data_IF_989508261218
#
_entry.id   IF_989508261218
#
_cell.length_a   1.000
_cell.length_b   1.000
_cell.length_c   1.000
_cell.angle_alpha   90.00
_cell.angle_beta   90.00
_cell.angle_gamma   90.00
#
_symmetry.space_group_name_H-M   'P 1'
#
loop_
_entity.id
_entity.type
_entity.pdbx_description
1 polymer ?
#
# COMPACT_ATOMS: atom_id res chain seq x y z
N UNK A 1 -25.90 9.44 -25.15
CA UNK A 1 -24.82 8.79 -25.39
C UNK A 1 -23.84 9.20 -23.72
N UNK A 2 -24.43 8.24 -22.93
CA UNK A 2 -24.32 8.86 -21.11
C UNK A 2 -23.25 7.59 -20.12
N UNK A 3 -22.28 7.42 -20.73
CA UNK A 3 -21.90 6.22 -19.36
C UNK A 3 -21.30 7.71 -18.68
N UNK A 4 -21.77 7.66 -17.34
CA UNK A 4 -20.79 7.99 -16.59
C UNK A 4 -19.19 7.38 -16.06
N UNK A 5 -18.16 8.07 -15.83
CA UNK A 5 -17.03 7.77 -15.68
C UNK A 5 -16.95 6.97 -14.41
N UNK A 6 -17.32 7.53 -13.36
CA UNK A 6 -17.96 6.04 -12.10
C UNK A 6 -18.21 5.19 -12.14
N UNK A 7 -19.62 4.64 -13.11
CA UNK A 7 -20.03 3.63 -13.30
C UNK A 7 -19.33 2.68 -13.87
N UNK A 8 -17.70 3.05 -14.26
CA UNK A 8 -16.88 2.08 -15.02
C UNK A 8 -15.96 1.50 -13.77
N UNK A 9 -16.09 2.02 -12.80
CA UNK A 9 -15.28 1.62 -11.40
C UNK A 9 -15.84 0.26 -11.08
N UNK A 10 -17.13 0.22 -11.24
CA UNK A 10 -18.16 -0.89 -11.16
C UNK A 10 -17.81 -1.95 -11.84
N UNK A 11 -17.59 -1.89 -13.07
CA UNK A 11 -16.96 -2.66 -14.12
C UNK A 11 -15.45 -3.15 -13.98
N UNK A 12 -14.67 -2.90 -13.31
CA UNK A 12 -13.44 -3.31 -12.80
C UNK A 12 -13.13 -3.93 -11.62
N UNK A 13 -13.98 -3.30 -10.65
CA UNK A 13 -13.25 -4.20 -9.01
C UNK A 13 -14.59 -5.11 -8.92
N UNK A 14 -14.70 -6.01 -7.48
CA UNK A 14 -15.23 -6.88 -7.33
C UNK A 14 -16.75 -5.38 -6.56
N UNK A 15 -17.69 -6.02 -6.42
CA UNK A 15 -18.55 -5.23 -6.13
C UNK A 15 -19.36 -6.33 -5.09
N UNK A 16 -20.24 -5.91 -3.92
CA UNK A 16 -20.37 -6.86 -2.97
C UNK A 16 -22.35 -6.69 -3.94
N UNK A 17 -23.05 -7.90 -3.66
CA UNK A 17 -24.36 -8.06 -4.36
C UNK A 17 -24.95 -7.00 -3.20
N UNK A 18 -25.92 -6.48 -4.28
CA UNK A 18 -26.93 -5.14 -3.71
C UNK A 18 -27.85 -5.94 -2.47
N UNK A 19 -28.44 -7.33 -2.57
CA UNK A 19 -29.45 -7.89 -2.04
C UNK A 19 -28.85 -8.15 -1.17
N UNK A 20 -27.54 -8.82 -0.67
CA UNK A 20 -26.60 -9.63 0.49
C UNK A 20 -26.43 -8.54 1.40
N UNK A 21 -26.18 -7.13 0.54
CA UNK A 21 -25.40 -6.13 1.32
C UNK A 21 -26.24 -5.17 2.03
N UNK A 22 -27.65 -5.11 1.58
CA UNK A 22 -28.91 -4.45 2.11
C UNK A 22 -29.16 -5.29 3.53
N UNK A 23 -28.94 -6.61 3.35
CA UNK A 23 -29.53 -7.47 4.60
C UNK A 23 -27.66 -7.50 5.88
N UNK A 24 -26.89 -7.05 5.49
CA UNK A 24 -25.56 -6.93 6.07
C UNK A 24 -25.94 -5.97 7.28
N UNK A 25 -25.03 -6.47 8.33
CA UNK A 25 -25.38 -5.81 9.75
C UNK A 25 -23.97 -4.79 9.51
N UNK A 26 -24.26 -3.33 9.69
CA UNK A 26 -23.37 -2.11 9.36
C UNK A 26 -22.37 -2.28 10.50
N UNK A 27 -21.05 -2.28 10.62
CA UNK A 27 -20.27 -1.90 11.61
C UNK A 27 -19.70 -0.45 11.78
N UNK A 28 -19.65 0.40 10.75
CA UNK A 28 -19.27 1.93 10.26
C UNK A 28 -19.84 2.02 8.97
N UNK A 29 -20.01 3.23 8.59
CA UNK A 29 -20.37 3.98 7.67
C UNK A 29 -19.40 5.51 7.39
N UNK A 30 -18.36 5.58 8.62
CA UNK A 30 -17.58 6.87 8.69
C UNK A 30 -16.21 6.56 7.89
N UNK A 31 -15.87 5.60 7.79
CA UNK A 31 -14.82 5.51 6.67
C UNK A 31 -14.15 6.34 5.74
N UNK A 32 -13.40 6.90 5.14
CA UNK A 32 -13.38 7.57 4.05
C UNK A 32 -12.83 6.06 2.62
N UNK A 33 -13.77 5.86 2.02
CA UNK A 33 -13.37 5.69 0.50
C UNK A 33 -11.99 5.63 0.00
N UNK A 34 -11.21 5.15 0.82
CA UNK A 34 -9.38 5.30 0.29
C UNK A 34 -9.06 4.64 -0.80
N UNK A 35 -9.31 3.25 -1.31
CA UNK A 35 -9.19 2.80 -2.62
C UNK A 35 -10.34 1.73 -2.58
N UNK A 36 -11.07 1.50 -3.75
CA UNK A 36 -12.23 1.20 -4.11
C UNK A 36 -12.25 -0.25 -4.17
N UNK A 37 -13.51 -1.05 -4.27
CA UNK A 37 -13.56 -2.25 -4.41
C UNK A 37 -14.00 -3.05 -2.85
N UNK A 38 -14.73 -4.26 -3.52
CA UNK A 38 -15.79 -5.37 -1.91
C UNK A 38 -14.71 -6.33 -2.03
N UNK A 39 -14.37 -6.28 -0.46
CA UNK A 39 -13.50 -7.55 -0.05
C UNK A 39 -13.77 -8.01 1.45
N UNK A 40 -13.70 -9.41 1.58
CA UNK A 40 -14.36 -10.11 2.71
C UNK A 40 -13.49 -11.00 3.07
N UNK A 41 -12.90 -11.06 4.17
CA UNK A 41 -11.82 -11.33 5.30
C UNK A 41 -12.24 -11.31 6.87
N UNK A 42 -10.85 -12.41 7.21
CA UNK A 42 -10.98 -12.29 8.92
C UNK A 42 -9.97 -11.36 9.40
N UNK A 43 -10.29 -10.83 10.27
CA UNK A 43 -9.95 -9.48 11.43
C UNK A 43 -8.61 -10.24 11.49
N UNK A 44 -7.28 -9.60 11.03
CA UNK A 44 -5.81 -9.82 11.95
C UNK A 44 -5.37 -8.25 12.29
N UNK A 45 -4.52 -8.26 13.04
CA UNK A 45 -3.90 -7.10 13.61
C UNK A 45 -2.40 -6.71 13.28
N UNK A 46 -1.59 -7.87 13.09
CA UNK A 46 -0.10 -7.51 12.57
C UNK A 46 -0.13 -7.94 10.79
N UNK A 47 0.84 -7.50 10.66
CA UNK A 47 1.31 -7.60 8.99
C UNK A 47 1.61 -8.79 8.88
N UNK A 48 2.31 -9.39 10.32
CA UNK A 48 3.03 -11.01 10.09
C UNK A 48 1.60 -11.66 9.81
N UNK A 49 0.74 -11.74 10.80
CA UNK A 49 -0.11 -12.56 10.97
C UNK A 49 -1.09 -12.95 9.60
N UNK A 50 -1.36 -11.12 9.09
CA UNK A 50 -1.83 -11.31 7.12
C UNK A 50 -1.27 -11.64 6.96
N UNK A 51 0.23 -12.28 6.57
CA UNK A 51 1.53 -12.70 5.75
C UNK A 51 0.69 -14.30 5.92
N UNK A 52 0.83 -14.55 7.20
CA UNK A 52 0.80 -15.45 7.41
C UNK A 52 -0.19 -16.37 7.63
N UNK A 53 -1.24 -15.98 7.49
CA UNK A 53 -3.01 -16.52 6.85
C UNK A 53 -3.17 -16.37 5.67
N UNK A 54 -2.57 -15.44 4.70
CA UNK A 54 -2.54 -15.81 3.26
C UNK A 54 -1.87 -16.97 2.97
N UNK A 55 -0.76 -16.94 3.19
CA UNK A 55 0.38 -17.87 3.34
C UNK A 55 -0.86 -19.44 3.33
N UNK A 56 -1.53 -19.28 4.30
CA UNK A 56 -2.36 -20.63 4.67
C UNK A 56 -3.59 -20.55 3.79
N UNK A 57 -3.66 -19.75 2.70
CA UNK A 57 -5.33 -19.20 1.92
C UNK A 57 -6.16 -19.19 2.97
N UNK A 58 -5.96 -18.72 3.74
CA UNK A 58 -7.16 -17.49 4.31
C UNK A 58 -7.24 -15.59 3.98
N UNK A 59 -8.35 -15.63 3.46
CA UNK A 59 -8.97 -14.50 2.80
C UNK A 59 -8.40 -13.58 4.34
N UNK A 60 -8.16 -12.30 4.55
CA UNK A 60 -7.55 -11.51 5.69
C UNK A 60 -7.76 -9.88 5.56
N UNK A 61 -8.14 -9.08 6.52
CA UNK A 61 -8.58 -7.87 6.56
C UNK A 61 -7.31 -7.03 7.79
N UNK A 62 -6.83 -6.71 6.82
CA UNK A 62 -5.80 -5.66 7.91
C UNK A 62 -6.44 -4.50 8.57
N UNK A 63 -6.25 -4.99 10.11
CA UNK A 63 -6.56 -3.43 10.93
C UNK A 63 -6.16 -2.76 12.02
N UNK A 64 -5.59 -1.65 11.41
CA UNK A 64 -4.42 -1.10 12.28
C UNK A 64 -5.24 0.83 12.77
N UNK A 65 -4.48 0.99 13.70
CA UNK A 65 -4.83 2.34 13.51
C UNK A 65 -3.75 3.31 13.00
N UNK A 66 -3.04 2.76 12.62
CA UNK A 66 -2.56 3.57 11.24
C UNK A 66 -1.15 2.56 10.59
N UNK A 67 -1.15 2.67 9.22
CA UNK A 67 -0.30 2.14 9.34
C UNK A 67 1.49 2.48 8.65
N UNK A 68 2.42 2.00 8.77
CA UNK A 68 3.64 1.99 8.29
C UNK A 68 4.17 1.17 7.45
N UNK A 69 5.75 1.59 6.81
CA UNK A 69 6.22 0.53 5.63
C UNK A 69 6.57 -0.74 6.49
N UNK A 70 6.40 -0.80 7.71
CA UNK A 70 6.99 -2.27 8.40
C UNK A 70 5.59 -2.96 7.77
N UNK A 71 4.43 -2.26 7.49
CA UNK A 71 2.84 -3.29 7.38
C UNK A 71 2.94 -3.62 5.94
N UNK A 72 3.72 -3.23 5.16
CA UNK A 72 3.90 -3.96 3.65
C UNK A 72 3.63 -4.77 3.28
N UNK A 73 4.26 -5.92 3.78
CA UNK A 73 3.81 -7.08 3.63
C UNK A 73 2.66 -7.85 3.96
N UNK A 74 1.92 -7.30 4.57
CA UNK A 74 1.07 -7.48 5.23
C UNK A 74 -0.38 -6.98 4.34
N UNK A 75 -0.08 -5.37 4.08
CA UNK A 75 -0.99 -5.09 3.12
C UNK A 75 -1.18 -5.65 2.01
N UNK A 76 -0.01 -6.29 1.83
CA UNK A 76 0.22 -7.21 0.24
C UNK A 76 -0.61 -8.20 0.27
N UNK A 77 -0.86 -8.53 1.36
CA UNK A 77 -1.24 -10.06 1.91
C UNK A 77 -2.86 -9.65 1.83
N UNK A 78 -3.29 -8.72 2.28
CA UNK A 78 -4.68 -8.88 2.82
C UNK A 78 -5.25 -8.62 1.34
N UNK A 79 -7.03 -9.05 1.66
CA UNK A 79 -8.17 -8.64 1.05
C UNK A 79 -8.23 -6.88 1.24
N UNK A 80 -8.26 -6.50 2.32
CA UNK A 80 -8.50 -4.64 2.56
C UNK A 80 -7.75 -4.74 3.70
N UNK A 81 -7.76 -3.17 4.00
CA UNK A 81 -6.77 -2.50 4.61
C UNK A 81 -7.71 -1.59 5.79
N UNK A 82 -8.05 -1.79 6.62
CA UNK A 82 -9.04 -0.60 7.29
C UNK A 82 -8.05 -0.11 8.65
N UNK A 83 -8.00 1.58 8.69
CA UNK A 83 -7.51 2.21 9.50
C UNK A 83 -8.94 2.64 10.49
N UNK A 84 -8.25 3.10 11.73
CA UNK A 84 -9.06 4.36 12.66
C UNK A 84 -8.66 5.68 11.79
N UNK A 85 -7.17 6.00 11.96
CA UNK A 85 -6.90 7.37 11.83
C UNK A 85 -6.11 7.33 10.16
N UNK A 86 -5.85 8.78 9.66
CA UNK A 86 -5.54 8.91 8.72
C UNK A 86 -6.42 9.37 7.09
N UNK A 87 -6.37 10.02 6.33
CA UNK A 87 -7.21 10.84 5.25
C UNK A 87 -7.05 10.03 3.98
N UNK A 88 -7.82 10.27 2.95
CA UNK A 88 -7.65 9.95 1.74
C UNK A 88 -6.02 10.21 0.87
N UNK A 89 -5.08 10.47 2.04
CA UNK A 89 -3.52 10.65 1.37
C UNK A 89 -2.55 10.01 2.37
N UNK A 90 -3.05 9.48 3.42
CA UNK A 90 -2.28 8.25 4.07
C UNK A 90 -1.83 7.53 3.63
N UNK A 91 -0.57 7.10 4.44
CA UNK A 91 -0.03 6.02 3.97
C UNK A 91 -0.67 4.90 3.36
N UNK A 92 -1.64 4.07 4.08
CA UNK A 92 -2.27 3.23 3.92
C UNK A 92 -3.13 3.32 1.98
N UNK A 93 -3.95 4.39 2.35
CA UNK A 93 -4.70 4.70 1.12
C UNK A 93 -3.92 5.16 0.29
N UNK A 94 -2.59 5.54 0.19
CA UNK A 94 -1.79 5.67 -1.06
C UNK A 94 -1.40 4.08 -1.46
N UNK A 95 -0.61 3.40 -0.53
CA UNK A 95 -0.38 2.23 -0.56
C UNK A 95 -1.36 1.76 -1.47
N UNK A 96 -2.37 1.32 -0.60
CA UNK A 96 -3.60 0.24 -1.16
C UNK A 96 -4.16 0.88 -2.39
N UNK A 97 -4.50 1.83 -2.64
CA UNK A 97 -4.70 2.59 -4.26
C UNK A 97 -3.69 1.95 -4.73
N UNK A 98 -1.94 2.23 -4.56
CA UNK A 98 -0.90 1.83 -5.66
C UNK A 98 -1.15 0.18 -6.30
N UNK A 99 -1.68 -0.87 -5.36
CA UNK A 99 -2.01 -2.15 -5.23
C UNK A 99 -3.23 -2.36 -5.63
N UNK A 100 -4.18 -1.24 -5.81
CA UNK A 100 -5.63 -2.25 -6.10
C UNK A 100 -6.33 -2.68 -4.90
N UNK A 101 -5.86 -2.58 -3.94
CA UNK A 101 -6.49 -3.14 -2.80
C UNK A 101 -7.67 -2.57 -1.72
N UNK A 102 -8.55 -3.01 -1.61
CA UNK A 102 -9.96 -2.51 -0.72
C UNK A 102 -9.26 -1.57 0.17
N UNK A 103 -9.48 -0.58 0.31
CA UNK A 103 -8.71 0.11 1.73
C UNK A 103 -10.14 1.35 2.22
N UNK A 104 -10.49 1.56 3.13
CA UNK A 104 -11.43 2.15 4.09
C UNK A 104 -10.28 3.00 5.33
N UNK A 105 -10.28 4.36 4.95
CA UNK A 105 -8.96 4.39 5.79
C UNK A 105 -10.17 5.35 7.18
N UNK A 106 -9.58 6.22 8.49
CA UNK A 106 -10.38 7.17 9.12
C UNK A 106 -11.40 6.73 9.62
N UNK A 107 -11.67 5.74 10.47
CA UNK A 107 -13.02 5.07 10.51
C UNK A 107 -13.06 5.47 12.04
N UNK A 108 -13.42 6.97 12.29
CA UNK A 108 -13.44 7.58 13.58
C UNK A 108 -14.25 7.11 14.53
N UNK A 109 -15.38 6.04 14.39
CA UNK A 109 -15.95 5.31 15.27
C UNK A 109 -15.57 3.94 15.65
N UNK A 110 -14.64 3.48 14.72
CA UNK A 110 -14.12 2.04 15.35
C UNK A 110 -12.81 2.10 15.95
N UNK A 111 -12.62 1.59 17.12
CA UNK A 111 -11.24 1.63 18.11
C UNK A 111 -10.53 0.08 17.78
N UNK A 112 -9.34 0.50 17.53
CA UNK A 112 -8.42 -0.80 16.70
C UNK A 112 -7.43 -1.08 17.81
N UNK A 113 -7.77 -1.91 18.86
CA UNK A 113 -6.62 -2.42 19.83
C UNK A 113 -5.70 -3.39 19.58
N UNK A 114 -4.75 -3.46 18.68
CA UNK A 114 -4.00 -4.49 18.79
C UNK A 114 -3.00 -5.07 19.39
N UNK A 115 -3.06 -4.68 20.75
CA UNK A 115 -2.47 -5.53 22.35
C UNK A 115 -3.82 -6.68 22.54
N UNK A 116 -4.87 -6.20 22.57
CA UNK A 116 -5.86 -7.10 22.64
C UNK A 116 -6.34 -7.79 21.77
N UNK A 117 -6.39 -7.23 20.18
CA UNK A 117 -6.74 -8.20 19.33
C UNK A 117 -8.07 -7.83 19.42
N UNK A 118 -8.57 -6.68 19.29
CA UNK A 118 -10.10 -6.54 19.33
C UNK A 118 -10.47 -4.94 18.68
N UNK A 119 -11.42 -5.20 18.17
CA UNK A 119 -12.04 -3.82 17.48
C UNK A 119 -13.10 -3.58 18.37
N UNK A 120 -13.43 -2.13 18.15
CA UNK A 120 -14.54 -1.76 19.27
C UNK A 120 -15.54 -0.51 18.03
N UNK A 121 -16.63 -1.37 18.22
CA UNK A 121 -17.42 -0.22 17.00
C UNK A 121 -18.65 0.46 17.98
N UNK A 122 -19.53 1.01 17.61
CA UNK A 122 -20.98 1.57 18.39
C UNK A 122 -21.43 0.48 19.05
N UNK A 123 -21.71 -0.76 18.33
CA UNK A 123 -23.15 -1.48 18.87
C UNK A 123 -22.02 -2.80 19.00
N UNK A 124 -21.31 -3.02 19.32
CA UNK A 124 -20.47 -4.29 19.65
C UNK A 124 -18.68 -4.49 19.75
N UNK A 125 -18.08 -5.62 19.41
CA UNK A 125 -16.70 -5.39 19.41
C UNK A 125 -16.60 -6.33 18.57
N UNK A 126 -15.53 -6.75 18.03
CA UNK A 126 -14.88 -8.15 16.82
C UNK A 126 -13.55 -8.29 17.35
N UNK A 127 -13.25 -10.05 17.31
CA UNK A 127 -12.03 -10.43 17.53
C UNK A 127 -11.19 -10.71 16.38
N UNK A 128 -9.60 -11.09 16.51
CA UNK A 128 -9.14 -11.69 15.78
C UNK A 128 -9.83 -12.99 15.03
N UNK A 129 -10.04 -13.19 13.74
CA UNK A 129 -10.23 -14.19 13.44
C UNK A 129 -11.74 -14.13 13.23
N UNK A 130 -12.66 -12.69 13.24
CA UNK A 130 -13.82 -12.70 12.83
C UNK A 130 -14.35 -12.37 11.66
N UNK A 131 -14.82 -12.38 10.92
CA UNK A 131 -15.25 -12.33 9.20
C UNK A 131 -15.91 -10.71 9.58
N UNK A 132 -15.19 -9.63 8.68
CA UNK A 132 -15.80 -8.55 8.18
C UNK A 132 -15.88 -8.43 6.73
N UNK A 133 -16.81 -7.58 6.05
CA UNK A 133 -16.49 -7.66 4.73
C UNK A 133 -16.32 -5.64 4.39
N UNK A 134 -15.55 -4.98 4.07
CA UNK A 134 -15.23 -3.49 3.46
C UNK A 134 -15.55 -3.12 2.62
N UNK A 135 -16.07 -2.45 2.09
CA UNK A 135 -16.78 -1.31 0.77
C UNK A 135 -15.52 -0.89 1.02
N UNK A 136 -14.77 -0.40 -0.20
CA UNK A 136 -13.56 0.59 -0.50
C UNK A 136 -14.25 1.67 -1.30
N UNK A 137 -15.37 1.68 -1.80
CA UNK A 137 -15.96 2.26 -2.77
C UNK A 137 -17.08 3.28 -1.93
N UNK A 138 -17.42 2.53 -0.92
CA UNK A 138 -18.39 3.55 0.02
C UNK A 138 -17.75 4.05 1.11
N UNK A 139 -16.71 3.16 1.97
CA UNK A 139 -16.09 3.44 3.11
C UNK A 139 -16.63 2.83 4.34
N UNK A 140 -17.59 1.81 3.90
CA UNK A 140 -18.27 1.09 4.76
C UNK A 140 -17.69 -0.18 5.09
N UNK A 141 -17.98 -0.94 6.61
CA UNK A 141 -17.71 -2.04 7.17
C UNK A 141 -18.92 -3.02 7.83
N UNK A 142 -19.09 -4.08 7.14
CA UNK A 142 -20.01 -4.77 7.41
C UNK A 142 -19.54 -5.58 7.89
N UNK A 143 -20.73 -6.27 9.41
CA UNK A 143 -20.16 -7.47 9.87
C UNK A 143 -20.50 -8.54 9.10
N UNK A 144 -19.90 -10.04 9.04
CA UNK A 144 -19.42 -11.06 8.85
C UNK A 144 -19.99 -11.48 6.98
N UNK A 145 -19.46 -12.02 6.47
CA UNK A 145 -19.31 -12.80 4.79
C UNK A 145 -20.69 -11.83 3.95
N UNK A 146 -20.06 -10.80 3.12
CA UNK A 146 -21.20 -10.36 2.09
C UNK A 146 -20.45 -10.93 0.91
N UNK A 147 -21.28 -11.67 0.08
CA UNK A 147 -21.55 -12.39 -1.07
C UNK A 147 -20.41 -10.93 -2.44
N UNK A 148 -19.65 -11.33 -3.27
CA UNK A 148 -19.13 -10.67 -4.04
C UNK A 148 -19.48 -10.76 -5.69
N UNK A 149 -20.00 -9.74 -6.60
CA UNK A 149 -20.20 -10.78 -7.66
C UNK A 149 -18.85 -9.70 -8.70
N UNK A 150 -18.04 -10.47 -9.06
CA UNK A 150 -16.39 -10.29 -10.20
C UNK A 150 -17.55 -9.48 -10.98
N UNK A 151 -16.66 -8.57 -11.43
CA UNK A 151 -16.96 -7.51 -12.61
C UNK A 151 -16.41 -8.44 -13.52
N UNK A 152 -17.65 -8.88 -14.53
CA UNK A 152 -17.17 -9.38 -15.79
C UNK A 152 -16.79 -8.68 -17.05
N UNK A 153 -15.90 -8.98 -17.66
CA UNK A 153 -15.29 -8.46 -18.76
C UNK A 153 -16.24 -8.30 -19.93
N UNK A 154 -17.41 -7.64 -20.36
CA UNK A 154 -18.42 -8.13 -21.41
C UNK A 154 -17.70 -7.55 -22.65
N UNK A 155 -18.32 -7.97 -23.85
CA UNK A 155 -17.68 -7.75 -25.16
C UNK A 155 -18.25 -6.38 -25.32
N UNK A 156 -19.36 -5.61 -24.77
CA UNK A 156 -19.33 -4.36 -25.29
C UNK A 156 -18.86 -3.54 -24.12
N UNK A 157 -18.11 -3.93 -23.05
CA UNK A 157 -17.24 -3.24 -22.54
C UNK A 157 -15.95 -2.88 -23.35
N UNK A 158 -15.30 -3.80 -24.07
CA UNK A 158 -14.13 -4.03 -24.87
C UNK A 158 -13.77 -3.14 -25.60
N UNK A 159 -15.36 -3.39 -26.54
CA UNK A 159 -16.25 -2.20 -27.97
C UNK A 159 -15.77 -0.67 -27.59
N UNK A 160 -16.68 -0.52 -26.32
CA UNK A 160 -16.38 0.83 -25.14
C UNK A 160 -14.95 1.58 -25.24
N UNK A 161 -14.07 0.75 -24.66
CA UNK A 161 -13.09 0.94 -24.36
C UNK A 161 -12.15 1.27 -25.80
N UNK A 162 -12.11 0.30 -26.88
CA UNK A 162 -12.07 0.46 -28.26
C UNK A 162 -12.07 1.72 -28.94
N UNK A 163 -13.52 2.57 -28.69
CA UNK A 163 -13.76 3.41 -29.45
C UNK A 163 -13.25 4.31 -28.10
N UNK A 164 -13.65 4.38 -27.21
CA UNK A 164 -12.89 5.25 -25.83
C UNK A 164 -11.06 5.96 -26.12
N UNK A 165 -10.77 4.69 -26.94
CA UNK A 165 -9.11 4.75 -27.45
C UNK A 165 -8.54 5.38 -28.41
N UNK A 166 -9.89 5.22 -29.52
CA UNK A 166 -9.74 5.88 -31.02
C UNK A 166 -9.81 7.22 -31.59
N UNK A 167 -10.78 8.09 -30.42
CA UNK A 167 -11.42 9.12 -30.12
C UNK A 167 -10.35 10.00 -28.82
N UNK A 168 -9.47 9.36 -27.99
CA UNK A 168 -8.78 9.76 -26.96
C UNK A 168 -7.09 10.26 -27.43
N UNK A 169 -6.72 11.88 -27.06
CA UNK A 169 -5.86 12.25 -27.46
C UNK A 169 -4.53 11.84 -26.37
N UNK A 170 -5.55 11.83 -25.59
CA UNK A 170 -4.11 11.62 -24.41
C UNK A 170 -3.75 9.87 -24.39
N UNK A 171 -2.61 9.67 -23.99
CA UNK A 171 -2.41 8.24 -23.97
C UNK A 171 -2.35 8.07 -22.39
N UNK A 172 -2.76 7.02 -21.72
CA UNK A 172 -2.42 6.36 -20.55
C UNK A 172 -1.70 5.35 -20.13
N UNK A 173 -1.25 5.83 -19.09
CA UNK A 173 0.41 5.20 -18.72
C UNK A 173 0.01 4.80 -17.19
N UNK A 174 0.08 3.69 -16.81
CA UNK A 174 0.48 3.21 -15.54
C UNK A 174 1.18 3.51 -14.51
N UNK A 175 0.81 3.83 -13.50
CA UNK A 175 2.20 3.76 -11.94
C UNK A 175 2.01 2.66 -11.69
N UNK A 176 3.34 1.82 -11.74
CA UNK A 176 3.31 0.39 -11.46
C UNK A 176 4.74 -0.24 -11.41
N UNK A 177 5.10 -0.31 -10.20
CA UNK A 177 6.51 -0.69 -9.94
C UNK A 177 6.64 -2.36 -9.36
N UNK A 178 5.27 -3.19 -8.77
CA UNK A 178 5.70 -4.78 -9.47
C UNK A 178 5.49 -5.68 -10.60
N UNK A 179 6.00 -6.66 -10.51
CA UNK A 179 5.22 -7.22 -11.92
C UNK A 179 3.98 -7.90 -11.97
N UNK A 180 2.95 -7.81 -10.72
CA UNK A 180 1.33 -7.84 -11.01
C UNK A 180 0.94 -6.46 -11.36
N UNK A 181 1.40 -5.84 -10.91
CA UNK A 181 0.74 -4.61 -11.55
C UNK A 181 1.06 -4.08 -13.00
N UNK A 182 2.28 -4.56 -12.81
CA UNK A 182 2.61 -3.91 -14.50
C UNK A 182 1.93 -4.94 -15.66
N UNK A 183 1.92 -6.03 -15.49
CA UNK A 183 1.16 -7.30 -16.23
C UNK A 183 -0.28 -6.31 -16.24
N UNK A 184 -0.87 -6.54 -15.47
CA UNK A 184 -2.58 -5.85 -14.73
C UNK A 184 -2.93 -4.52 -16.00
N UNK A 185 -1.81 -3.74 -15.65
CA UNK A 185 -1.67 -2.47 -16.26
C UNK A 185 -2.01 -2.73 -18.15
N UNK A 186 -1.15 -4.03 -18.23
CA UNK A 186 -0.78 -3.73 -19.81
C UNK A 186 -2.41 -4.39 -20.08
N UNK A 187 -2.28 -5.61 -19.31
CA UNK A 187 -3.99 -6.23 -19.49
C UNK A 187 -4.82 -5.12 -19.67
N UNK A 188 -5.02 -4.44 -18.67
CA UNK A 188 -6.01 -2.90 -19.31
C UNK A 188 -5.67 -1.87 -20.58
N UNK A 189 -4.93 -2.27 -21.22
CA UNK A 189 -4.25 -1.81 -22.55
C UNK A 189 -3.34 -0.25 -22.50
N UNK A 190 -2.86 -0.85 -20.92
CA UNK A 190 -1.69 1.20 -20.60
C UNK A 190 -0.39 0.89 -21.57
N UNK A 191 -0.36 1.86 -22.23
CA UNK A 191 0.89 2.26 -23.22
C UNK A 191 2.31 2.28 -22.38
N UNK A 192 2.55 2.12 -21.57
CA UNK A 192 3.34 2.30 -20.57
C UNK A 192 3.48 2.65 -19.29
N UNK A 193 4.83 2.42 -18.50
CA UNK A 193 4.64 3.21 -17.19
C UNK A 193 5.29 4.48 -17.00
N UNK A 194 4.30 5.27 -16.73
CA UNK A 194 4.13 6.96 -16.68
C UNK A 194 5.04 7.24 -15.09
N UNK A 195 5.28 6.08 -14.42
CA UNK A 195 5.74 6.51 -12.97
C UNK A 195 6.25 4.75 -12.24
N UNK A 196 7.55 4.83 -12.48
CA UNK A 196 8.07 3.94 -11.24
C UNK A 196 8.55 4.41 -10.11
N UNK A 197 7.70 4.18 -8.97
CA UNK A 197 8.12 4.75 -7.81
C UNK A 197 9.51 3.66 -7.12
N UNK A 198 10.66 4.07 -6.65
CA UNK A 198 11.65 3.59 -6.76
C UNK A 198 11.84 3.62 -5.23
N UNK A 199 11.03 3.89 -4.04
CA UNK A 199 10.96 3.93 -2.65
C UNK A 199 10.47 2.72 -1.98
N UNK A 200 9.35 2.39 -3.03
CA UNK A 200 8.96 0.92 -3.02
C UNK A 200 9.61 -0.09 -3.12
N UNK A 201 10.65 0.01 -3.78
CA UNK A 201 11.59 -1.07 -3.85
C UNK A 201 12.45 -1.25 -3.03
N UNK A 202 12.31 -0.48 -1.74
CA UNK A 202 12.88 -0.46 -0.31
C UNK A 202 12.16 -1.18 0.75
N UNK A 203 10.86 -1.75 0.37
CA UNK A 203 10.41 -1.87 1.71
C UNK A 203 10.16 -3.32 2.21
N UNK A 204 11.01 -3.83 1.34
CA UNK A 204 11.28 -5.87 1.34
C UNK A 204 12.35 -5.82 2.63
N UNK A 205 12.25 -6.48 3.47
CA UNK A 205 13.04 -6.89 4.72
C UNK A 205 14.24 -6.72 4.58
N UNK A 206 15.06 -7.00 3.78
CA UNK A 206 16.41 -6.92 3.64
C UNK A 206 16.90 -6.00 3.25
N UNK A 207 16.08 -5.26 2.06
CA UNK A 207 16.36 -3.84 1.79
C UNK A 207 16.15 -2.96 2.44
N UNK A 208 15.30 -2.68 3.43
CA UNK A 208 14.99 -1.82 4.44
C UNK A 208 16.12 -1.90 5.33
N UNK A 209 17.22 -3.16 6.01
CA UNK A 209 18.08 -3.15 6.11
C UNK A 209 18.98 -2.07 5.90
N UNK A 210 19.47 -2.44 4.76
CA UNK A 210 20.63 -1.71 3.55
C UNK A 210 19.88 -0.35 4.01
N UNK A 211 19.18 0.07 3.44
CA UNK A 211 18.45 1.45 3.59
C UNK A 211 19.32 2.36 4.91
N UNK A 212 18.94 1.35 6.04
CA UNK A 212 18.63 1.60 7.25
C UNK A 212 19.98 2.01 7.76
N UNK A 213 21.09 1.15 7.09
CA UNK A 213 22.77 1.36 7.12
C UNK A 213 22.92 2.76 6.31
N UNK A 214 22.74 2.74 5.20
CA UNK A 214 22.84 3.82 4.56
C UNK A 214 22.30 5.22 5.37
N UNK A 215 21.23 5.32 6.01
CA UNK A 215 20.74 6.84 6.84
C UNK A 215 21.54 6.76 7.82
N UNK A 216 22.04 5.89 8.32
CA UNK A 216 22.60 5.62 9.48
C UNK A 216 24.63 6.02 10.16
N UNK A 217 25.19 5.78 8.36
CA UNK A 217 26.75 5.35 7.84
C UNK A 217 26.96 7.38 8.38
N UNK A 218 27.66 7.16 9.33
CA UNK A 218 28.76 7.84 9.85
C UNK A 218 29.80 8.51 8.80
N UNK A 219 30.05 7.97 7.87
CA UNK A 219 31.35 7.92 6.86
C UNK A 219 30.87 7.88 5.31
N UNK A 220 31.38 8.21 4.36
CA UNK A 220 31.25 8.25 3.25
C UNK A 220 31.50 6.66 2.52
N UNK A 221 32.14 6.01 2.86
CA UNK A 221 32.53 4.55 2.58
C UNK A 221 31.48 3.85 3.12
N UNK A 222 30.94 3.67 4.53
CA UNK A 222 29.90 3.47 5.10
C UNK A 222 28.65 3.74 4.22
N UNK A 223 28.44 4.86 3.49
CA UNK A 223 27.09 5.14 2.66
C UNK A 223 27.06 4.08 1.27
N UNK A 224 28.78 4.11 0.40
CA UNK A 224 28.52 3.60 -0.71
C UNK A 224 28.69 1.65 -0.65
N UNK A 225 29.16 1.58 0.64
CA UNK A 225 28.64 -0.26 1.00
C UNK A 225 27.49 -0.57 1.29
N UNK A 226 26.75 0.41 1.83
CA UNK A 226 25.41 0.29 1.95
C UNK A 226 24.67 0.28 0.27
N UNK A 227 24.96 1.49 0.24
CA UNK A 227 24.19 1.50 -1.66
C UNK A 227 24.73 0.77 -2.63
N UNK A 228 25.62 0.16 -2.89
CA UNK A 228 25.86 -0.86 -3.71
C UNK A 228 25.29 -1.97 -3.67
N UNK A 229 24.98 -2.61 -1.83
CA UNK A 229 24.02 -3.81 -1.84
C UNK A 229 22.75 -3.28 -2.39
N UNK A 230 22.00 -2.33 -2.16
CA UNK A 230 20.86 -1.86 -2.50
C UNK A 230 20.68 -1.52 -4.24
N UNK A 231 21.82 -1.42 -5.03
CA UNK A 231 22.04 -1.49 -6.35
C UNK A 231 21.83 -2.60 -6.55
N UNK A 232 21.98 -3.44 -6.22
CA UNK A 232 22.11 -5.03 -6.50
C UNK A 232 20.32 -5.74 -6.36
N UNK A 233 20.05 -4.96 -5.76
CA UNK A 233 18.77 -5.25 -5.23
C UNK A 233 17.88 -4.51 -6.44
N UNK A 234 18.08 -3.04 -6.96
CA UNK A 234 17.45 -2.40 -7.66
C UNK A 234 17.88 -2.80 -9.18
N UNK A 235 18.49 -3.66 -9.82
CA UNK A 235 19.23 -3.68 -10.89
C UNK A 235 18.29 -4.89 -10.95
N UNK A 236 18.23 -5.85 -10.04
CA UNK A 236 17.14 -7.37 -10.95
C UNK A 236 15.45 -6.79 -10.97
N UNK A 237 15.22 -5.68 -9.96
CA UNK A 237 13.46 -5.12 -9.92
C UNK A 237 13.91 -4.73 -11.35
N UNK A 238 14.74 -3.61 -11.99
CA UNK A 238 14.48 -2.88 -13.19
C UNK A 238 14.52 -3.74 -14.78
N UNK A 239 15.41 -4.65 -14.14
CA UNK A 239 15.33 -5.85 -15.15
C UNK A 239 14.21 -6.62 -15.43
N UNK A 240 13.29 -6.88 -14.34
CA UNK A 240 12.05 -7.23 -14.52
C UNK A 240 11.12 -6.53 -15.04
N UNK A 241 11.26 -5.42 -14.37
CA UNK A 241 9.83 -4.15 -14.61
C UNK A 241 10.68 -3.75 -16.62
N UNK A 242 11.83 -3.63 -16.98
CA UNK A 242 12.31 -3.23 -18.27
C UNK A 242 11.66 -4.75 -19.20
N UNK A 243 12.22 -5.87 -18.93
CA UNK A 243 11.60 -7.45 -19.64
C UNK A 243 10.14 -7.20 -20.16
N UNK A 244 9.12 -7.19 -18.77
CA UNK A 244 7.85 -6.56 -18.72
C UNK A 244 7.41 -5.73 -19.72
N UNK A 245 7.71 -4.52 -19.85
CA UNK A 245 8.06 -3.55 -20.28
C UNK A 245 7.96 -2.97 -21.59
N UNK A 246 9.11 -4.08 -22.51
CA UNK A 246 9.83 -4.61 -23.99
C UNK A 246 9.83 -2.91 -24.12
N UNK A 247 8.98 -2.69 -25.53
CA UNK A 247 9.49 -1.53 -26.26
C UNK A 247 8.77 -0.33 -25.84
N UNK A 248 7.70 -0.31 -24.41
CA UNK A 248 6.85 0.62 -24.32
C UNK A 248 7.57 1.91 -23.24
N UNK A 249 7.29 2.97 -23.34
CA UNK A 249 7.95 3.66 -22.25
C UNK A 249 7.78 3.45 -20.69
N UNK A 250 8.69 3.53 -20.33
CA UNK A 250 9.17 3.54 -18.47
C UNK A 250 9.41 4.81 -18.37
N UNK A 251 8.75 5.41 -16.80
CA UNK A 251 9.55 6.59 -16.50
C UNK A 251 9.68 6.31 -15.08
N UNK A 252 11.02 6.23 -14.93
CA UNK A 252 11.88 5.62 -13.44
C UNK A 252 11.92 7.34 -12.58
N UNK A 253 11.30 7.13 -11.33
CA UNK A 253 11.60 8.31 -10.23
C UNK A 253 12.67 8.41 -9.41
N UNK A 254 13.40 8.93 -9.19
CA UNK A 254 14.34 9.04 -8.55
C UNK A 254 14.12 8.79 -6.73
N UNK A 255 14.91 8.49 -5.93
CA UNK A 255 14.14 8.16 -4.13
C UNK A 255 13.72 9.71 -4.41
N UNK A 256 12.09 9.96 -3.47
CA UNK A 256 11.43 10.99 -3.13
C UNK A 256 10.73 10.78 -1.64
N UNK A 257 10.59 10.20 -0.90
CA UNK A 257 10.98 10.44 0.71
C UNK A 257 11.36 11.15 1.25
N UNK A 258 11.32 11.71 2.28
CA UNK A 258 12.69 12.12 3.37
C UNK A 258 12.97 10.84 4.23
N UNK A 259 14.51 10.73 4.62
CA UNK A 259 14.87 9.62 5.54
C UNK A 259 14.08 8.88 6.92
N UNK A 260 13.33 9.81 7.32
CA UNK A 260 12.83 9.10 8.61
C UNK A 260 11.85 8.16 8.30
N UNK A 261 11.71 8.32 7.26
CA UNK A 261 9.96 7.47 6.69
C UNK A 261 10.64 6.00 7.00
N UNK A 262 11.95 5.33 6.50
CA UNK A 262 12.50 3.98 6.65
C UNK A 262 13.08 4.18 8.07
N UNK A 263 12.80 4.97 8.94
CA UNK A 263 13.67 4.42 9.88
C UNK A 263 12.33 4.07 11.66
N UNK A 264 12.52 3.03 12.13
CA UNK A 264 11.40 2.52 13.23
C UNK A 264 10.94 3.88 14.05
N UNK A 265 9.78 3.47 14.21
CA UNK A 265 8.76 4.39 15.06
C UNK A 265 8.46 3.50 16.56
N UNK A 266 8.46 2.78 16.76
CA UNK A 266 8.27 1.80 18.01
C UNK A 266 9.39 1.79 18.67
N UNK A 267 9.03 1.62 19.86
CA UNK A 267 10.51 1.10 20.96
C UNK A 267 11.09 -0.48 20.86
N UNK A 268 9.89 -1.05 19.95
CA UNK A 268 10.32 -2.30 20.23
C UNK A 268 11.02 -2.68 19.16
N UNK A 269 10.29 -2.11 17.63
CA UNK A 269 11.16 -2.00 16.61
C UNK A 269 12.38 -1.41 16.69
N UNK A 270 12.90 -0.06 17.27
CA UNK A 270 14.15 1.23 17.66
C UNK A 270 15.00 -0.27 18.28
N UNK A 271 14.33 -1.19 18.95
CA UNK A 271 15.74 -2.49 19.94
C UNK A 271 15.69 -3.78 18.99
N UNK A 272 14.90 -3.64 18.03
CA UNK A 272 15.02 -4.53 16.96
C UNK A 272 15.96 -4.39 15.82
N UNK A 273 15.78 -3.22 15.24
CA UNK A 273 17.02 -2.49 14.28
C UNK A 273 18.00 -2.35 14.84
N UNK A 274 17.99 -2.28 15.99
CA UNK A 274 19.56 -1.82 17.06
C UNK A 274 20.37 -2.95 17.01
N UNK A 275 19.81 -4.18 17.37
CA UNK A 275 20.27 -5.63 17.23
C UNK A 275 20.56 -5.86 15.62
N UNK A 276 19.36 -6.06 14.80
CA UNK A 276 20.11 -6.17 13.45
C UNK A 276 20.89 -5.69 12.94
N UNK A 277 21.47 -3.97 13.49
CA UNK A 277 22.30 -3.02 12.70
C UNK A 277 23.85 -3.02 13.82
N UNK A 278 23.47 -4.00 14.48
CA UNK A 278 24.74 -3.89 15.63
C UNK A 278 25.02 -2.61 16.31
N UNK A 279 24.01 -1.63 16.21
CA UNK A 279 24.20 -0.16 17.01
C UNK A 279 23.26 -0.16 18.64
N UNK A 280 23.74 0.95 18.91
CA UNK A 280 23.01 1.38 20.26
C UNK A 280 21.95 1.98 19.82
N UNK A 281 20.96 1.26 20.65
CA UNK A 281 19.49 1.45 20.77
C UNK A 281 19.05 3.59 20.77
N UNK A 282 20.67 3.72 21.94
CA UNK A 282 21.09 5.22 21.95
C UNK A 282 21.48 5.84 20.84
N UNK A 283 22.37 5.98 19.80
CA UNK A 283 22.75 6.34 19.02
C UNK A 283 21.02 6.01 17.86
N UNK A 284 21.00 5.46 17.50
CA UNK A 284 19.42 5.03 16.98
C UNK A 284 18.52 6.08 17.46
N UNK A 285 18.19 6.35 18.68
CA UNK A 285 17.27 7.24 18.84
C UNK A 285 17.67 8.65 19.11
N UNK A 286 18.88 9.02 19.12
CA UNK A 286 19.60 9.95 18.38
C UNK A 286 19.24 10.74 17.02
N UNK A 287 19.46 9.44 16.40
CA UNK A 287 19.66 9.94 14.24
C UNK A 287 17.72 10.07 14.24
N UNK A 288 17.28 9.52 15.17
CA UNK A 288 15.73 9.10 14.76
C UNK A 288 15.05 10.97 14.79
N UNK A 289 15.69 11.91 16.11
CA UNK A 289 15.75 13.09 16.40
C UNK A 289 16.13 13.99 16.06
N UNK A 290 17.42 13.61 15.55
CA UNK A 290 17.86 14.52 14.33
C UNK A 290 17.64 14.67 12.54
N UNK A 291 16.79 13.51 12.38
CA UNK A 291 16.25 13.40 11.03
C UNK A 291 14.59 13.79 11.15
N UNK A 292 14.23 13.93 12.16
CA UNK A 292 12.85 14.51 12.61
C UNK A 292 12.36 15.50 11.85
N UNK A 293 11.43 15.71 11.16
CA UNK A 293 11.05 17.45 10.68
C UNK A 293 9.53 17.16 11.02
N UNK A 294 9.21 19.01 11.13
CA UNK A 294 8.32 19.39 12.05
C UNK A 294 7.29 19.60 10.52
N UNK A 295 7.79 19.22 9.16
CA UNK A 295 6.89 19.25 7.86
C UNK A 295 7.98 18.13 7.23
N UNK A 296 7.65 17.06 7.26
CA UNK A 296 8.32 16.41 5.87
C UNK A 296 8.13 16.25 5.17
N UNK A 297 6.71 16.91 4.02
CA UNK A 297 6.13 17.31 2.86
C UNK A 297 7.22 18.30 2.54
N UNK A 298 7.67 18.98 2.97
CA UNK A 298 8.50 19.90 2.87
C UNK A 298 10.05 20.02 3.22
N UNK A 299 10.21 19.34 3.77
CA UNK A 299 11.81 18.87 3.77
C UNK A 299 12.83 18.68 3.23
N UNK A 300 13.46 17.57 3.77
CA UNK A 300 14.47 17.34 2.62
C UNK A 300 14.02 16.11 2.36
N UNK A 301 13.99 16.46 1.05
CA UNK A 301 13.30 15.10 0.10
C UNK A 301 14.05 15.14 -0.89
N UNK A 302 13.65 13.90 -1.85
CA UNK A 302 13.63 14.17 -3.50
C UNK A 302 14.79 14.94 -3.77
N UNK A 303 15.18 15.58 -4.78
CA UNK A 303 16.19 16.32 -5.56
C UNK A 303 17.17 16.84 -4.38
N UNK A 304 16.64 17.39 -3.40
CA UNK A 304 17.37 17.90 -2.39
C UNK A 304 18.29 16.90 -1.28
N UNK A 305 17.75 15.72 -1.45
CA UNK A 305 18.45 14.64 -1.03
C UNK A 305 19.35 14.06 -1.91
N UNK A 306 19.48 14.03 -3.24
CA UNK A 306 20.41 14.33 -4.19
C UNK A 306 21.58 14.70 -4.18
N UNK A 307 20.93 15.86 -4.47
CA UNK A 307 22.00 17.56 -3.92
C UNK A 307 22.85 17.23 -2.88
N UNK A 308 22.71 16.63 -1.43
CA UNK A 308 23.19 16.42 -0.57
C UNK A 308 23.80 15.14 -0.35
N UNK A 309 23.64 14.16 -1.15
CA UNK A 309 24.16 12.85 -1.24
C UNK A 309 23.99 12.82 -2.50
N UNK A 310 25.03 13.30 -3.45
CA UNK A 310 24.84 12.82 -5.03
C UNK A 310 25.51 11.12 -5.24
N UNK A 311 26.50 10.67 -3.89
CA UNK A 311 26.20 8.91 -4.39
C UNK A 311 25.17 8.10 -4.76
#
# INVERSE_FOLDING_TARGET
>A
SNVDVKSIDQLVHPNFDEKALKQATVVSKMGLPASPGAATGKVVFSAEEAKLQAENGNKVVLMRPETSPEDIEGMVASEAIVTTHGGMTSHAAVVARGMGKCCVTGCSNVEIDTVNKTVYYPEGELHEGDIISVDGSAGDLYLGAIETVNAEHSEEFDQFMTWSEEIARLQVRMNAETPQDIKAGYDFGSKGIGLVRTEHMFFGPERLIEMRRFILASNHDERVQALEKIKTYQVEDFETIFRLSQDRPTIVRLLDPPLHEFLPSSEEDINNVSQQLNVSSEFLRKRIVDLNEVNPMLGHRGCRLAVTYPE
#
